data_IF_951957702611
#
_entry.id   IF_951957702611
#
_cell.length_a   1.000
_cell.length_b   1.000
_cell.length_c   1.000
_cell.angle_alpha   90.00
_cell.angle_beta   90.00
_cell.angle_gamma   90.00
#
_symmetry.space_group_name_H-M   'P 1'
#
loop_
_entity.id
_entity.type
_entity.pdbx_description
1 polymer ?
#
# COMPACT_ATOMS: atom_id res chain seq x y z
N UNK A 1 5.27 -16.41 14.93
CA UNK A 1 4.65 -16.46 14.22
C UNK A 1 5.60 -15.72 13.51
N UNK A 2 5.36 -16.51 11.51
CA UNK A 2 5.90 -15.68 10.53
C UNK A 2 5.36 -14.75 10.38
N UNK A 3 5.46 -13.40 9.84
CA UNK A 3 4.59 -12.57 9.22
C UNK A 3 4.08 -12.94 8.13
N UNK A 4 3.17 -12.94 7.49
CA UNK A 4 2.72 -13.05 6.29
C UNK A 4 2.70 -12.49 5.56
N UNK A 5 2.60 -12.02 3.98
CA UNK A 5 2.97 -11.18 2.76
C UNK A 5 1.97 -10.34 3.00
N UNK A 6 0.63 -10.65 2.82
CA UNK A 6 -0.62 -9.49 3.71
C UNK A 6 -0.12 -8.89 4.74
N UNK A 7 0.33 -9.54 5.54
CA UNK A 7 0.29 -8.56 7.55
C UNK A 7 1.88 -7.93 6.51
N UNK A 8 2.88 -8.05 6.14
CA UNK A 8 3.78 -7.00 5.25
C UNK A 8 3.32 -6.15 4.77
N UNK A 9 2.48 -6.60 3.65
CA UNK A 9 1.79 -5.54 2.64
C UNK A 9 1.01 -4.39 3.21
N UNK A 10 0.21 -4.67 4.57
CA UNK A 10 -0.19 -4.06 5.67
C UNK A 10 0.52 -3.23 6.07
N UNK A 11 1.19 -3.42 7.08
CA UNK A 11 2.20 -2.75 7.63
C UNK A 11 2.80 -1.44 6.63
N UNK A 12 3.32 -1.81 5.54
CA UNK A 12 3.95 -0.72 4.52
C UNK A 12 2.68 0.06 4.56
N UNK A 13 1.63 -0.49 3.90
CA UNK A 13 0.60 0.31 3.88
C UNK A 13 0.71 1.22 4.81
N UNK A 14 0.27 0.90 5.64
CA UNK A 14 -0.30 1.68 7.00
C UNK A 14 1.01 2.76 7.47
N UNK A 15 2.28 2.77 7.65
CA UNK A 15 3.16 3.32 7.26
C UNK A 15 3.02 4.02 6.45
N UNK A 16 3.22 3.83 5.16
CA UNK A 16 3.25 5.13 4.30
C UNK A 16 1.80 6.07 4.56
N UNK A 17 0.72 5.44 4.70
CA UNK A 17 -0.74 6.16 5.05
C UNK A 17 -0.09 7.10 6.36
N UNK A 18 0.33 6.76 7.56
CA UNK A 18 0.34 7.84 8.08
C UNK A 18 1.44 8.86 7.78
N UNK A 19 2.12 8.48 7.07
CA UNK A 19 3.44 9.88 6.52
C UNK A 19 2.48 10.75 5.55
N UNK A 20 1.68 9.53 4.99
CA UNK A 20 1.00 10.89 3.53
C UNK A 20 -0.29 11.55 4.56
N UNK A 21 -0.58 11.50 5.83
CA UNK A 21 -1.60 11.98 6.53
C UNK A 21 -0.46 13.25 6.81
N UNK A 22 0.50 13.24 7.53
CA UNK A 22 1.39 14.29 7.87
C UNK A 22 1.76 15.09 6.72
N UNK A 23 1.41 15.22 5.32
CA UNK A 23 2.02 15.73 4.59
C UNK A 23 3.35 15.20 4.15
N UNK A 24 3.76 13.95 4.39
CA UNK A 24 5.30 13.46 4.50
C UNK A 24 5.26 12.38 2.61
N UNK A 25 6.12 12.17 2.07
CA UNK A 25 6.01 11.64 1.20
C UNK A 25 7.59 10.35 1.48
N UNK A 26 6.80 9.00 2.07
CA UNK A 26 7.91 8.38 2.25
C UNK A 26 7.77 6.86 1.07
N UNK A 27 8.65 6.24 0.45
CA UNK A 27 8.82 5.29 -0.19
C UNK A 27 9.93 4.24 0.06
N UNK A 28 9.31 3.26 1.03
CA UNK A 28 9.93 1.95 1.91
C UNK A 28 10.88 1.35 0.65
N UNK A 29 11.93 1.05 1.66
CA UNK A 29 13.02 -0.04 0.84
C UNK A 29 12.24 -1.32 0.90
N UNK A 30 12.25 -2.54 -0.64
CA UNK A 30 11.63 -3.60 -0.37
C UNK A 30 12.49 -4.50 -0.68
N UNK A 31 12.56 -5.64 0.04
CA UNK A 31 13.16 -6.93 -0.62
C UNK A 31 12.76 -8.22 -0.45
N UNK A 32 13.23 -9.03 -1.79
CA UNK A 32 13.03 -10.93 -1.37
C UNK A 32 12.74 -11.10 -2.80
N UNK A 33 11.62 -12.48 -2.83
CA UNK A 33 11.78 -13.07 -3.65
C UNK A 33 11.03 -12.43 -5.23
N UNK A 34 11.08 -12.74 -6.27
CA UNK A 34 9.88 -12.05 -7.22
C UNK A 34 8.44 -12.98 -6.94
N UNK A 35 8.61 -13.91 -6.43
CA UNK A 35 6.97 -14.43 -6.29
C UNK A 35 6.43 -13.36 -4.79
N UNK A 36 7.29 -12.83 -3.84
CA UNK A 36 7.14 -12.20 -2.52
C UNK A 36 6.54 -10.98 -3.54
N UNK A 37 7.16 -10.61 -4.41
CA UNK A 37 6.93 -8.92 -4.81
C UNK A 37 5.45 -9.02 -5.77
N UNK A 38 4.99 -10.43 -6.25
CA UNK A 38 3.79 -10.20 -7.63
C UNK A 38 2.51 -10.40 -6.22
N UNK A 39 3.01 -11.45 -5.31
CA UNK A 39 1.87 -11.19 -4.25
C UNK A 39 1.94 -10.24 -3.28
N UNK A 40 2.50 -9.02 -3.22
CA UNK A 40 2.66 -7.94 -2.44
C UNK A 40 1.71 -6.67 -3.63
N UNK A 41 1.51 -6.75 -5.12
CA UNK A 41 1.42 -6.07 -5.52
C UNK A 41 -0.20 -6.44 -5.64
N UNK A 42 -0.55 -7.94 -6.02
CA UNK A 42 -1.68 -8.41 -5.46
C UNK A 42 -2.22 -7.76 -4.23
N UNK A 43 -1.96 -7.76 -3.39
CA UNK A 43 -2.81 -7.20 -2.26
C UNK A 43 -2.82 -5.60 -2.40
N UNK A 44 -1.75 -4.65 -2.65
CA UNK A 44 -1.72 -3.43 -3.06
C UNK A 44 -3.12 -3.10 -4.00
N UNK A 45 -3.33 -3.50 -5.10
CA UNK A 45 -4.42 -3.58 -5.66
C UNK A 45 -6.06 -3.53 -5.15
N UNK A 46 -5.31 -4.58 -4.21
CA UNK A 46 -7.08 -4.99 -3.47
C UNK A 46 -7.31 -3.48 -2.40
N UNK A 47 -6.25 -2.73 -2.02
CA UNK A 47 -6.36 -1.76 -1.15
C UNK A 47 -7.19 -0.72 -2.08
N UNK A 48 -6.85 -0.64 -3.43
CA UNK A 48 -7.16 0.29 -4.33
C UNK A 48 -8.32 0.08 -4.80
N UNK A 49 -8.90 -0.92 -4.64
CA UNK A 49 -10.61 -1.70 -5.36
C UNK A 49 -11.04 -1.32 -3.70
N UNK A 50 -10.58 -1.23 -2.77
CA UNK A 50 -11.49 -1.19 -1.23
C UNK A 50 -12.22 0.18 -1.25
N UNK A 51 -10.34 0.94 -1.30
CA UNK A 51 -10.54 2.11 -1.22
C UNK A 51 -11.62 3.19 -2.21
N UNK A 52 -11.77 2.43 -3.51
CA UNK A 52 -12.88 2.44 -4.86
C UNK A 52 -14.18 2.46 -4.09
N UNK A 53 -14.39 1.52 -3.51
CA UNK A 53 -16.12 0.82 -2.74
C UNK A 53 -16.09 1.58 -1.79
N UNK A 54 -15.33 1.53 -0.58
CA UNK A 54 -15.85 2.59 0.24
C UNK A 54 -15.97 4.27 0.29
N UNK A 55 -15.45 4.89 -0.99
CA UNK A 55 -15.68 5.48 -1.91
C UNK A 55 -17.15 6.41 -2.38
N UNK A 56 -16.83 5.29 -2.89
CA UNK A 56 -18.55 4.98 -3.66
C UNK A 56 -20.05 4.84 -3.01
N UNK A 57 -19.58 3.89 -1.77
CA UNK A 57 -20.68 3.63 -0.17
C UNK A 57 -20.56 4.79 0.24
N UNK A 58 -19.71 6.28 0.23
CA UNK A 58 -19.81 7.01 1.32
C UNK A 58 -19.70 6.41 2.78
N UNK A 59 -18.61 5.50 2.84
CA UNK A 59 -17.66 5.30 4.17
C UNK A 59 -16.75 5.70 4.34
N UNK A 60 -16.25 6.26 3.69
CA UNK A 60 -14.67 7.28 3.51
C UNK A 60 -15.13 8.37 2.61
N UNK A 61 -14.69 9.77 3.29
CA UNK A 61 -14.71 11.23 2.89
C UNK A 61 -13.97 11.30 1.54
N UNK A 62 -14.29 12.08 0.66
CA UNK A 62 -12.86 12.21 -0.21
C UNK A 62 -11.50 12.46 -0.25
N UNK A 63 -11.46 13.54 1.26
CA UNK A 63 -9.81 13.74 1.57
C UNK A 63 -8.96 12.18 1.91
N UNK A 64 -10.27 11.51 3.08
CA UNK A 64 -9.86 10.14 3.34
C UNK A 64 -9.53 9.35 2.08
N UNK A 65 -9.85 9.26 1.10
CA UNK A 65 -9.97 8.35 -0.29
C UNK A 65 -8.79 9.14 -1.03
N UNK A 66 -8.32 9.93 -1.16
CA UNK A 66 -7.41 10.63 -2.11
C UNK A 66 -6.45 10.66 -0.77
N UNK A 67 -6.04 10.54 0.28
CA UNK A 67 -5.17 9.72 1.38
C UNK A 67 -4.80 8.48 0.69
N UNK A 68 -5.50 6.95 1.05
CA UNK A 68 -5.96 5.73 0.68
C UNK A 68 -5.17 5.67 -0.44
N UNK A 69 -5.60 6.86 -1.86
CA UNK A 69 -5.08 6.31 -3.01
C UNK A 69 -3.29 6.53 -3.37
N UNK A 70 -3.25 8.41 -2.77
CA UNK A 70 -1.67 8.29 -2.63
C UNK A 70 -1.10 7.24 -2.01
N UNK A 71 -1.21 6.79 -0.92
CA UNK A 71 -0.33 5.67 -0.25
C UNK A 71 -0.72 4.43 -1.23
N UNK A 72 -1.24 3.95 -2.01
CA UNK A 72 -1.50 2.70 -2.87
C UNK A 72 -0.13 3.45 -3.99
N UNK A 73 -0.15 4.18 -4.23
CA UNK A 73 0.67 4.90 -5.27
C UNK A 73 2.20 4.84 -5.19
N UNK A 74 2.46 4.95 -3.72
CA UNK A 74 3.50 5.32 -3.00
C UNK A 74 4.09 4.04 -2.82
N UNK A 75 3.31 3.13 -2.03
CA UNK A 75 3.77 1.56 -2.26
C UNK A 75 3.98 0.91 -3.37
N UNK A 76 3.62 0.97 -4.37
CA UNK A 76 3.39 0.85 -5.74
C UNK A 76 4.72 1.34 -6.30
N UNK A 77 5.26 2.82 -6.09
CA UNK A 77 6.54 2.66 -6.31
C UNK A 77 7.54 2.11 -5.99
N UNK A 78 7.28 2.09 -4.44
CA UNK A 78 8.47 0.97 -3.43
C UNK A 78 8.29 -0.46 -4.38
N UNK A 79 7.26 -0.97 -4.66
CA UNK A 79 7.29 -2.49 -5.38
C UNK A 79 8.27 -2.02 -6.41
N UNK A 80 7.62 -0.95 -7.39
CA UNK A 80 8.50 -1.11 -8.75
C UNK A 80 10.19 -0.93 -8.11
N UNK A 81 10.93 -0.60 -7.23
CA UNK A 81 11.83 -0.44 -6.74
C UNK A 81 11.90 -1.78 -6.21
N UNK A 82 11.44 -2.79 -5.59
CA UNK A 82 11.63 -3.74 -5.12
C UNK A 82 12.88 -4.44 -5.27
N UNK A 83 13.85 -4.48 -4.69
CA UNK A 83 15.30 -5.57 -4.99
C UNK A 83 14.85 -6.97 -4.52
N UNK A 84 15.31 -7.88 -5.95
CA UNK A 84 15.29 -9.16 -5.61
C UNK A 84 16.25 -9.86 -5.90
N UNK A 85 16.37 -11.10 -5.20
CA UNK A 85 17.45 -11.37 -4.58
C UNK A 85 17.23 -13.10 -5.07
#
# INVERSE_FOLDING_TARGET
MAKTISDQTREYFCYIKQKVRKGEKVIPWLSGTKRKRTMMYKETSRYEKDAKIDYELGVISKEEYEIEMKSVQLLEQALANYSVY
#
